data_IF_795215167519
#
_entry.id   IF_795215167519
#
_cell.length_a   1.000
_cell.length_b   1.000
_cell.length_c   1.000
_cell.angle_alpha   90.00
_cell.angle_beta   90.00
_cell.angle_gamma   90.00
#
_symmetry.space_group_name_H-M   'P 1'
#
loop_
_entity.id
_entity.type
_entity.pdbx_description
1 polymer ?
#
# COMPACT_ATOMS: atom_id res chain seq x y z
N UNK A 1 -12.95 20.81 -8.32
CA UNK A 1 -12.82 20.24 -6.73
C UNK A 1 -13.33 18.76 -6.40
N UNK A 2 -13.75 17.75 -7.76
CA UNK A 2 -14.16 16.57 -7.66
C UNK A 2 -13.04 15.86 -7.94
N UNK A 3 -11.76 16.16 -8.68
CA UNK A 3 -10.75 15.40 -9.17
C UNK A 3 -9.50 14.83 -7.87
N UNK A 4 -9.68 16.53 -6.71
CA UNK A 4 -9.03 16.22 -5.68
C UNK A 4 -9.49 15.54 -4.81
N UNK A 5 -11.26 15.25 -4.54
CA UNK A 5 -11.65 14.39 -3.74
C UNK A 5 -11.02 13.07 -4.02
N UNK A 6 -11.34 13.00 -5.47
CA UNK A 6 -11.13 11.05 -6.20
C UNK A 6 -9.79 11.09 -5.11
N UNK A 7 -8.66 11.92 -5.72
CA UNK A 7 -7.08 11.98 -5.13
C UNK A 7 -6.93 11.45 -3.92
N UNK A 8 -7.71 12.19 -2.91
CA UNK A 8 -8.16 12.35 -1.30
C UNK A 8 -8.52 10.43 -1.32
N UNK A 9 -9.68 10.07 -1.90
CA UNK A 9 -10.31 8.71 -1.62
C UNK A 9 -9.10 7.87 -2.11
N UNK A 10 -8.50 7.83 -3.52
CA UNK A 10 -7.49 6.70 -3.95
C UNK A 10 -5.99 6.82 -2.95
N UNK A 11 -5.51 8.58 -2.23
CA UNK A 11 -4.59 8.05 -0.83
C UNK A 11 -4.90 7.26 -0.04
N UNK A 12 -6.17 7.90 0.73
CA UNK A 12 -6.66 6.79 1.95
C UNK A 12 -6.94 5.26 1.60
N UNK A 13 -7.06 4.73 -0.10
CA UNK A 13 -7.25 3.78 -0.42
C UNK A 13 -5.91 2.93 -0.07
N UNK A 14 -4.74 3.98 -0.53
CA UNK A 14 -3.28 3.58 -0.33
C UNK A 14 -2.82 3.16 0.88
N UNK A 15 -3.18 4.30 1.97
CA UNK A 15 -3.18 4.34 3.31
C UNK A 15 -3.78 2.71 3.69
N UNK A 16 -4.93 2.79 3.94
CA UNK A 16 -5.79 1.34 4.33
C UNK A 16 -5.29 -0.14 3.96
N UNK A 17 -4.74 -0.09 2.27
CA UNK A 17 -4.18 -1.55 2.11
C UNK A 17 -2.79 -1.37 2.51
N UNK A 18 -2.02 -0.39 2.99
CA UNK A 18 -0.15 -0.69 3.27
C UNK A 18 -0.49 -0.89 4.42
N UNK A 19 -1.74 -0.57 5.48
CA UNK A 19 -2.39 -0.59 6.87
C UNK A 19 -2.49 -1.74 6.93
N UNK A 20 -2.92 -2.46 6.48
CA UNK A 20 -4.09 -3.52 6.39
C UNK A 20 -2.83 -4.93 6.21
N UNK A 21 -1.80 -4.81 5.31
CA UNK A 21 -0.65 -5.42 4.71
C UNK A 21 0.26 -5.56 5.92
N UNK A 22 0.78 -4.53 6.91
CA UNK A 22 1.56 -4.75 7.34
C UNK A 22 1.34 -4.76 9.01
N UNK A 23 -0.33 -4.70 9.28
CA UNK A 23 -0.80 -4.89 10.65
C UNK A 23 -0.36 -5.87 11.15
N UNK A 24 -0.24 -7.10 10.76
CA UNK A 24 0.28 -8.55 11.24
C UNK A 24 1.31 -8.60 12.16
N UNK A 25 2.23 -7.46 11.60
CA UNK A 25 3.93 -7.51 11.95
C UNK A 25 3.57 -6.73 13.35
N UNK A 26 2.71 -5.63 13.16
CA UNK A 26 2.61 -5.30 15.03
C UNK A 26 1.86 -6.00 15.79
N UNK A 27 1.05 -6.92 15.34
CA UNK A 27 0.14 -7.74 16.13
C UNK A 27 0.19 -9.42 15.91
N UNK A 28 1.41 -9.85 16.04
CA UNK A 28 1.61 -10.62 15.65
C UNK A 28 1.71 -11.99 16.47
N UNK A 29 2.28 -11.69 17.80
CA UNK A 29 2.11 -12.40 19.03
C UNK A 29 0.75 -12.48 19.44
N UNK A 30 0.09 -11.53 19.83
CA UNK A 30 -1.55 -11.74 19.82
C UNK A 30 -2.07 -12.42 19.10
N UNK A 31 -1.64 -12.49 17.99
CA UNK A 31 -2.60 -13.41 16.66
C UNK A 31 -2.06 -15.02 16.80
N UNK A 32 -0.65 -15.12 17.19
CA UNK A 32 -0.24 -16.18 17.67
C UNK A 32 -0.76 -16.99 18.76
N UNK A 33 -1.35 -16.44 19.98
CA UNK A 33 -1.69 -17.01 20.95
C UNK A 33 -3.19 -17.19 21.11
N UNK A 34 -3.41 -15.81 20.03
CA UNK A 34 -5.37 -16.64 20.03
C UNK A 34 -5.97 -17.81 19.27
N UNK A 35 -4.93 -18.14 17.84
CA UNK A 35 -5.02 -18.82 17.30
C UNK A 35 -4.17 -20.35 18.20
N UNK A 36 -3.65 -20.67 18.88
CA UNK A 36 -2.85 -21.24 19.69
C UNK A 36 -2.04 -21.96 18.41
N UNK A 37 -0.81 -21.12 17.21
CA UNK A 37 0.13 -21.20 16.53
C UNK A 37 1.32 -20.19 16.71
N UNK A 38 2.50 -21.18 16.42
CA UNK A 38 3.58 -20.45 16.47
C UNK A 38 3.76 -18.88 15.41
N UNK A 39 4.47 -17.80 16.63
CA UNK A 39 4.92 -16.81 16.00
C UNK A 39 5.56 -16.80 14.45
N UNK A 40 6.31 -17.69 13.95
CA UNK A 40 6.36 -18.82 12.56
C UNK A 40 5.55 -18.67 11.25
N UNK A 41 4.29 -18.90 12.01
CA UNK A 41 3.19 -19.38 11.40
C UNK A 41 2.61 -18.44 10.70
N UNK A 42 2.24 -17.56 12.32
CA UNK A 42 1.50 -15.87 11.81
C UNK A 42 2.41 -15.13 10.57
N UNK A 43 3.82 -15.05 10.72
CA UNK A 43 4.94 -14.55 9.96
C UNK A 43 4.81 -15.30 8.43
N UNK A 44 4.23 -16.28 8.47
CA UNK A 44 4.21 -17.13 7.32
C UNK A 44 2.98 -15.97 6.44
N UNK A 45 2.20 -15.79 6.62
CA UNK A 45 0.79 -15.04 6.83
C UNK A 45 1.43 -13.59 6.05
N UNK A 46 2.47 -13.02 6.19
CA UNK A 46 3.39 -11.71 5.61
C UNK A 46 4.06 -12.39 4.29
N UNK A 47 4.63 -13.57 4.63
CA UNK A 47 5.53 -13.82 3.71
C UNK A 47 4.40 -14.53 2.36
N UNK A 48 3.24 -15.02 2.52
CA UNK A 48 2.34 -15.47 1.58
C UNK A 48 1.62 -14.45 1.07
N UNK A 49 1.65 -13.19 1.57
CA UNK A 49 0.82 -12.03 1.51
C UNK A 49 1.64 -11.16 0.03
N UNK A 50 3.43 -11.31 0.15
CA UNK A 50 4.12 -10.52 -0.12
C UNK A 50 4.44 -11.59 -1.63
N UNK A 51 4.18 -12.80 -1.57
CA UNK A 51 4.66 -13.75 -2.80
C UNK A 51 3.40 -13.47 -3.54
N UNK A 52 1.96 -13.87 -2.90
CA UNK A 52 0.54 -12.96 -3.48
C UNK A 52 1.33 -12.25 -4.67
N UNK A 53 1.54 -10.90 -3.85
CA UNK A 53 1.56 -9.60 -4.56
C UNK A 53 2.01 -9.85 -5.70
N UNK A 54 3.64 -10.20 -5.88
CA UNK A 54 4.94 -10.33 -7.00
C UNK A 54 4.45 -11.52 -7.86
N UNK A 55 3.84 -12.87 -7.40
CA UNK A 55 3.02 -13.24 -8.47
C UNK A 55 2.11 -12.75 -9.38
N UNK A 56 1.21 -12.15 -8.88
CA UNK A 56 -0.37 -11.61 -9.14
C UNK A 56 -0.30 -10.87 -9.98
N UNK A 57 0.56 -9.65 -9.62
CA UNK A 57 0.85 -8.34 -10.31
C UNK A 57 0.92 -7.92 -11.53
N UNK A 58 1.44 -9.22 -12.56
CA UNK A 58 2.01 -9.39 -13.70
C UNK A 58 0.46 -9.59 -14.67
N UNK A 59 0.30 -11.06 -13.97
CA UNK A 59 -1.12 -11.48 -14.83
C UNK A 59 -2.46 -10.71 -14.44
N UNK A 60 -2.48 -10.51 -13.15
CA UNK A 60 -3.86 -9.48 -13.14
C UNK A 60 -3.77 -8.34 -13.76
N UNK A 61 -2.40 -7.64 -14.19
CA UNK A 61 -2.50 -6.58 -14.69
C UNK A 61 -2.65 -6.33 -16.24
N UNK A 62 -2.37 -7.88 -17.09
CA UNK A 62 -2.61 -8.13 -18.30
C UNK A 62 -4.03 -8.15 -18.32
N UNK A 63 -4.80 -9.03 -17.42
CA UNK A 63 -6.56 -9.70 -17.46
C UNK A 63 -7.11 -8.50 -17.13
N UNK A 64 -6.81 -7.10 -16.59
CA UNK A 64 -7.56 -6.34 -16.21
C UNK A 64 -7.65 -4.77 -17.06
N UNK A 65 -6.62 -4.95 -18.18
CA UNK A 65 -6.46 -4.35 -19.18
C UNK A 65 -7.68 -3.34 -19.82
N UNK A 66 -8.94 -4.12 -20.08
CA UNK A 66 -10.01 -3.74 -20.89
C UNK A 66 -11.04 -3.53 -19.91
N UNK A 67 -10.67 -3.94 -18.60
CA UNK A 67 -12.00 -3.42 -17.78
C UNK A 67 -11.65 -1.78 -17.45
N UNK A 68 -12.65 -0.83 -17.40
CA UNK A 68 -12.81 0.31 -16.95
C UNK A 68 -12.57 0.69 -15.58
N UNK A 69 -11.32 1.71 -15.22
CA UNK A 69 -10.56 1.88 -14.03
C UNK A 69 -11.29 2.06 -13.23
N UNK A 70 -12.58 2.52 -13.21
CA UNK A 70 -13.48 3.01 -11.51
C UNK A 70 -13.81 1.40 -10.97
N UNK A 71 -14.22 0.76 -12.29
CA UNK A 71 -15.05 -0.27 -12.13
C UNK A 71 -14.39 -1.69 -11.16
N UNK A 72 -13.11 -1.28 -11.57
CA UNK A 72 -12.01 -2.04 -11.26
C UNK A 72 -11.32 -2.21 -9.78
N UNK A 73 -11.31 -0.57 -9.51
CA UNK A 73 -10.77 -0.19 -8.22
C UNK A 73 -11.92 -0.11 -7.12
N UNK A 74 -13.33 -0.05 -7.64
CA UNK A 74 -14.36 0.12 -6.94
C UNK A 74 -14.38 -1.78 -6.53
N UNK A 75 -14.25 -2.68 -7.36
CA UNK A 75 -14.50 -3.79 -7.16
C UNK A 75 -13.40 -4.69 -6.26
N UNK A 76 -11.95 -4.12 -6.28
CA UNK A 76 -11.21 -4.60 -5.54
C UNK A 76 -11.08 -3.89 -3.70
N UNK A 77 -11.61 -3.08 -4.06
CA UNK A 77 -12.26 -2.81 -2.49
C UNK A 77 -13.10 -3.22 -1.67
N UNK A 78 -13.97 -3.15 -2.91
CA UNK A 78 -15.21 -4.00 -1.98
C UNK A 78 -14.51 -5.40 -1.98
N UNK A 79 -14.02 -6.41 -2.85
CA UNK A 79 -13.01 -7.91 -2.33
C UNK A 79 -12.37 -7.53 -1.04
N UNK A 80 -11.17 -6.08 -1.08
CA UNK A 80 -10.67 -5.61 0.40
C UNK A 80 -11.34 -5.99 1.29
N UNK A 81 -12.61 -4.94 1.11
CA UNK A 81 -13.33 -5.01 2.21
C UNK A 81 -14.05 -6.56 3.12
N UNK A 82 -14.33 -7.46 2.01
CA UNK A 82 -15.06 -8.32 2.34
C UNK A 82 -13.94 -9.65 3.04
N UNK A 83 -12.91 -9.59 2.36
CA UNK A 83 -11.64 -10.47 2.52
C UNK A 83 -11.25 -9.87 4.08
N UNK A 84 -10.77 -8.56 4.80
CA UNK A 84 -10.98 -7.50 5.94
C UNK A 84 -11.77 -8.15 6.79
N UNK A 85 -13.19 -8.01 6.46
CA UNK A 85 -14.00 -8.57 7.37
C UNK A 85 -14.07 -10.18 7.92
N UNK A 86 -13.80 -11.05 6.58
CA UNK A 86 -13.19 -12.44 7.14
C UNK A 86 -12.17 -12.39 7.52
N UNK A 87 -11.19 -12.03 7.62
CA UNK A 87 -10.46 -12.01 8.50
C UNK A 87 -10.49 -11.31 9.95
N UNK A 88 -11.30 -10.68 10.43
CA UNK A 88 -11.99 -9.90 11.52
C UNK A 88 -12.58 -11.47 12.12
N UNK A 89 -13.52 -12.19 11.80
CA UNK A 89 -14.18 -13.36 11.86
C UNK A 89 -13.28 -14.52 12.29
N UNK A 90 -11.77 -14.50 11.27
CA UNK A 90 -11.79 -15.66 11.35
C UNK A 90 -11.48 -16.47 12.57
N UNK A 91 -11.40 -17.80 12.77
CA UNK A 91 -11.32 -18.94 13.55
C UNK A 91 -10.24 -19.52 13.50
N UNK A 92 -9.94 -20.12 12.43
CA UNK A 92 -8.82 -20.90 11.68
C UNK A 92 -8.13 -19.78 10.99
N UNK A 93 -6.96 -20.29 11.15
CA UNK A 93 -5.48 -20.33 10.39
C UNK A 93 -5.74 -20.30 8.99
N UNK A 94 -6.31 -20.94 8.59
CA UNK A 94 -6.36 -20.93 7.33
C UNK A 94 -7.58 -20.22 6.18
N UNK A 95 -8.72 -20.27 7.35
CA UNK A 95 -9.57 -19.36 6.97
C UNK A 95 -8.59 -18.06 6.91
N UNK A 96 -7.93 -17.46 7.77
CA UNK A 96 -7.21 -15.79 8.00
C UNK A 96 -6.41 -16.06 6.84
N UNK A 97 -5.40 -16.89 6.41
CA UNK A 97 -4.61 -17.49 5.41
C UNK A 97 -5.23 -16.98 4.03
N UNK A 98 -6.36 -17.66 3.65
CA UNK A 98 -7.14 -17.44 2.76
C UNK A 98 -7.69 -16.24 2.35
N UNK A 99 -8.31 -15.77 3.19
CA UNK A 99 -8.42 -14.00 3.70
C UNK A 99 -7.62 -13.54 3.05
N UNK A 100 -6.04 -13.24 4.07
CA UNK A 100 -5.10 -12.38 3.49
C UNK A 100 -4.58 -12.84 1.74
N UNK A 101 -4.71 -14.17 1.73
CA UNK A 101 -4.34 -14.10 -0.08
C UNK A 101 -5.24 -13.37 -1.51
N UNK A 102 -6.42 -13.62 -0.27
CA UNK A 102 -7.72 -12.45 -1.31
C UNK A 102 -7.42 -11.04 -1.69
N UNK A 103 -6.98 -10.55 0.04
CA UNK A 103 -6.44 -9.19 0.42
C UNK A 103 -5.33 -8.77 -0.71
N UNK A 104 -4.48 -9.93 -0.52
CA UNK A 104 -3.42 -9.73 -1.40
C UNK A 104 -3.24 -9.00 -2.73
N UNK A 105 -4.47 -10.39 -3.29
CA UNK A 105 -5.17 -10.36 -4.92
C UNK A 105 -5.50 -8.76 -5.55
N UNK A 106 -6.28 -8.29 -4.24
CA UNK A 106 -6.84 -6.77 -4.71
C UNK A 106 -5.91 -5.73 -4.15
N UNK A 107 -4.64 -6.15 -3.50
CA UNK A 107 -3.81 -5.06 -3.37
C UNK A 107 -2.52 -4.88 -4.82
N UNK A 108 -2.05 -5.95 -5.47
CA UNK A 108 -1.79 -6.54 -6.23
C UNK A 108 -2.68 -5.47 -8.01
N UNK A 109 -4.03 -5.33 -7.44
CA UNK A 109 -5.17 -5.17 -8.38
C UNK A 109 -4.49 -3.61 -8.84
N UNK A 110 -5.13 -2.96 -7.19
CA UNK A 110 -5.21 -1.49 -6.51
C UNK A 110 -3.26 -1.18 -6.94
N UNK A 111 -2.52 -1.80 -6.85
CA UNK A 111 -1.52 -0.88 -7.40
C UNK A 111 -1.22 -0.70 -8.81
N UNK A 112 -1.81 -1.78 -10.02
CA UNK A 112 -1.46 -1.74 -11.09
C UNK A 112 -2.02 -0.41 -11.67
N UNK A 113 -3.30 0.21 -11.50
CA UNK A 113 -4.21 1.12 -11.86
C UNK A 113 -4.60 2.19 -11.19
N UNK A 114 -4.07 2.44 -9.82
CA UNK A 114 -4.29 3.62 -9.04
C UNK A 114 -3.19 4.13 -9.71
N UNK A 115 -2.00 4.45 -10.06
CA UNK A 115 -0.80 5.44 -10.96
C UNK A 115 -1.48 6.16 -11.64
N UNK A 116 -2.05 5.29 -12.74
CA UNK A 116 -2.57 5.52 -14.45
C UNK A 116 -4.01 6.30 -14.06
N UNK A 117 -5.02 5.99 -13.01
CA UNK A 117 -6.58 6.36 -12.71
C UNK A 117 -5.41 7.96 -12.10
N UNK A 118 -4.89 7.99 -11.16
CA UNK A 118 -4.81 9.52 -10.18
C UNK A 118 -4.12 10.19 -11.51
N UNK A 119 -3.50 10.24 -12.27
CA UNK A 119 -2.33 10.86 -13.48
C UNK A 119 -3.39 10.96 -14.81
N UNK A 120 -4.71 10.24 -14.96
CA UNK A 120 -5.84 10.50 -15.90
C UNK A 120 -6.81 11.78 -15.45
N UNK A 121 -7.19 11.56 -13.91
CA UNK A 121 -7.61 12.74 -13.51
C UNK A 121 -7.10 14.28 -13.34
N UNK A 122 -5.55 14.71 -13.70
CA UNK A 122 -5.25 15.52 -13.83
C UNK A 122 -4.04 16.61 -14.97
N UNK A 123 -4.38 17.39 -15.46
CA UNK A 123 -3.72 18.06 -16.72
C UNK A 123 -1.79 17.35 -16.50
N UNK A 124 -1.13 17.40 -17.40
CA UNK A 124 0.16 16.79 -17.44
C UNK A 124 1.34 17.16 -16.65
N UNK A 125 1.13 18.67 -16.34
CA UNK A 125 1.45 19.27 -15.70
C UNK A 125 2.00 19.85 -14.31
N UNK A 126 0.76 19.00 -13.89
CA UNK A 126 0.11 18.79 -12.38
C UNK A 126 0.74 16.70 -11.89
N UNK A 127 0.83 16.25 -12.93
CA UNK A 127 0.46 14.35 -12.91
C UNK A 127 2.14 13.74 -11.60
N UNK A 128 3.37 14.64 -11.50
CA UNK A 128 4.21 14.31 -10.53
C UNK A 128 3.42 14.94 -9.39
N UNK A 129 3.02 16.20 -8.80
CA UNK A 129 2.35 16.16 -7.72
C UNK A 129 1.56 15.32 -7.35
N UNK A 130 0.49 14.53 -8.39
CA UNK A 130 -0.83 13.31 -8.22
C UNK A 130 -0.37 12.63 -7.86
N UNK A 131 0.69 11.83 -8.44
CA UNK A 131 1.58 10.78 -7.68
C UNK A 131 2.08 10.93 -6.44
N UNK A 132 2.90 11.93 -6.25
CA UNK A 132 3.13 12.24 -4.83
C UNK A 132 2.26 12.51 -3.77
N UNK A 133 1.08 13.03 -4.23
CA UNK A 133 -0.18 12.91 -2.87
C UNK A 133 -0.59 11.64 -2.61
N UNK A 134 -0.77 10.46 -3.64
CA UNK A 134 -1.30 9.54 -3.57
C UNK A 134 -0.24 8.64 -2.77
N UNK A 135 1.18 8.91 -2.81
CA UNK A 135 2.09 8.48 -1.89
C UNK A 135 2.07 8.59 -0.84
N UNK A 136 2.06 9.95 -0.74
CA UNK A 136 1.40 10.20 0.90
C UNK A 136 1.23 9.74 1.64
N UNK A 137 -0.41 9.04 1.16
CA UNK A 137 -1.21 7.90 1.71
C UNK A 137 -0.52 6.83 1.93
N UNK A 138 0.14 6.27 1.37
CA UNK A 138 1.20 4.54 1.74
C UNK A 138 2.53 4.95 2.58
N UNK A 139 2.59 5.89 2.46
CA UNK A 139 3.89 6.46 3.47
C UNK A 139 3.24 7.24 5.05
N UNK A 140 1.89 7.46 5.16
CA UNK A 140 1.54 7.72 6.71
C UNK A 140 0.86 6.48 7.15
N UNK A 141 0.81 5.03 6.21
CA UNK A 141 0.40 4.36 6.43
C UNK A 141 1.47 3.61 7.74
N UNK A 142 2.62 3.06 7.66
CA UNK A 142 3.35 2.69 8.83
C UNK A 142 3.62 3.98 9.91
N UNK A 143 3.60 4.77 9.65
CA UNK A 143 3.76 5.98 10.80
C UNK A 143 2.40 6.22 11.54
N UNK A 144 1.40 6.24 11.31
CA UNK A 144 0.27 6.23 12.19
C UNK A 144 -0.87 4.91 11.78
N UNK A 145 -1.47 4.60 11.21
CA UNK A 145 -1.97 3.32 10.50
C UNK A 145 -0.69 2.46 11.56
N UNK A 146 0.31 1.85 11.28
CA UNK A 146 0.27 0.80 12.44
C UNK A 146 0.15 0.85 13.54
N UNK A 147 0.95 2.02 13.95
CA UNK A 147 1.01 1.99 15.63
C UNK A 147 -0.61 2.40 15.94
N UNK A 148 -1.05 2.94 15.34
CA UNK A 148 -2.82 3.37 15.81
C UNK A 148 -4.02 1.74 15.44
N UNK A 149 -3.22 1.01 14.94
CA UNK A 149 -4.15 -0.30 14.48
C UNK A 149 -3.10 -1.33 15.27
N UNK A 150 -2.33 -1.16 16.20
CA UNK A 150 -1.65 -1.97 16.55
C UNK A 150 -1.85 -1.69 18.07
N UNK A 151 -2.03 -0.56 18.64
CA UNK A 151 -2.43 -0.17 19.76
C UNK A 151 -4.01 -0.53 19.48
N UNK A 152 -4.94 -0.23 19.05
CA UNK A 152 -6.13 -1.19 18.99
C UNK A 152 -6.23 -2.48 19.10
N UNK A 153 -5.34 -3.03 18.11
CA UNK A 153 -5.12 -4.37 18.52
C UNK A 153 -5.00 -5.27 20.07
N UNK A 154 -4.19 -4.56 20.40
CA UNK A 154 -3.95 -4.90 21.61
C UNK A 154 -4.49 -4.55 22.95
N UNK A 155 -5.51 -3.62 22.93
CA UNK A 155 -6.35 -3.22 23.86
C UNK A 155 -7.83 -4.09 23.72
N UNK A 156 -8.30 -3.89 22.52
CA UNK A 156 -9.99 -4.43 21.68
C UNK A 156 -9.50 -5.51 20.89
N UNK A 157 -8.52 -6.66 20.57
CA UNK A 157 -8.27 -7.57 19.96
C UNK A 157 -7.88 -7.51 18.52
N UNK A 158 -6.75 -8.33 17.96
CA UNK A 158 -6.55 -7.84 16.49
C UNK A 158 -7.74 -7.97 15.85
N UNK A 159 -8.85 -9.09 16.17
CA UNK A 159 -9.85 -8.71 15.41
C UNK A 159 -10.57 -7.53 15.08
N UNK A 160 -10.62 -6.61 16.20
CA UNK A 160 -11.12 -5.58 16.34
C UNK A 160 -10.62 -4.13 15.35
N UNK A 161 -9.36 -4.61 14.99
CA UNK A 161 -8.36 -3.71 14.27
C UNK A 161 -8.70 -3.85 13.21
N UNK A 162 -9.03 -5.02 12.62
CA UNK A 162 -9.42 -5.43 10.97
C UNK A 162 -10.94 -5.08 10.79
N UNK A 163 -11.83 -4.96 11.85
CA UNK A 163 -12.84 -4.10 11.69
C UNK A 163 -12.93 -3.13 10.95
N UNK A 164 -12.10 -2.25 11.90
CA UNK A 164 -11.77 -0.81 11.92
C UNK A 164 -11.07 -0.41 10.46
N UNK A 165 -10.14 -1.14 10.05
CA UNK A 165 -9.80 -0.98 8.63
C UNK A 165 -10.57 -1.64 7.51
N UNK A 166 -11.85 -2.54 7.82
CA UNK A 166 -12.74 -2.54 6.92
C UNK A 166 -13.96 -1.45 6.44
N UNK A 167 -14.24 -0.89 8.00
CA UNK A 167 -14.77 0.34 8.26
C UNK A 167 -14.07 1.63 7.40
N UNK A 168 -12.81 1.71 7.28
CA UNK A 168 -12.09 2.39 6.07
C UNK A 168 -12.27 2.38 4.96
N UNK A 169 -11.66 1.31 5.06
CA UNK A 169 -12.05 0.44 3.20
C UNK A 169 -13.62 0.41 2.98
N UNK A 170 -14.74 0.47 3.69
CA UNK A 170 -15.73 0.63 2.94
C UNK A 170 -16.11 1.76 2.73
N UNK A 171 -15.93 2.85 3.62
CA UNK A 171 -15.95 4.55 3.45
C UNK A 171 -15.19 4.80 1.82
N UNK A 172 -13.74 4.39 2.20
CA UNK A 172 -13.01 4.84 0.55
C UNK A 172 -13.47 4.32 -0.61
N UNK A 173 -14.31 2.48 -0.46
CA UNK A 173 -14.71 2.23 -1.02
C UNK A 173 -16.26 3.36 -2.48
N UNK A 174 -16.56 3.29 -0.86
CA UNK A 174 -18.18 4.52 -1.67
C UNK A 174 -17.46 5.50 -2.18
N UNK A 175 -16.60 6.05 -1.33
CA UNK A 175 -16.14 7.48 -1.85
C UNK A 175 -15.21 7.36 -3.41
N UNK A 176 -14.69 6.35 -3.71
CA UNK A 176 -14.46 6.23 -4.82
C UNK A 176 -15.33 6.11 -5.50
N UNK A 177 -15.90 5.07 -5.39
CA UNK A 177 -17.47 4.80 -6.39
C UNK A 177 -17.83 6.32 -6.97
N UNK A 178 -18.31 7.10 -5.89
CA UNK A 178 -18.88 8.43 -6.10
C UNK A 178 -18.16 9.46 -6.82
N UNK A 179 -17.14 9.75 -6.76
CA UNK A 179 -15.70 10.66 -6.71
C UNK A 179 -15.22 10.51 -7.91
N UNK A 180 -14.93 9.37 -8.24
CA UNK A 180 -14.02 8.96 -9.58
C UNK A 180 -15.06 8.38 -11.07
N UNK A 181 -14.63 9.46 -11.98
CA UNK A 181 -15.08 9.52 -13.34
C UNK A 181 -15.35 7.84 -13.53
N UNK A 182 -15.85 7.90 -14.16
CA UNK A 182 -15.47 6.25 -15.12
C UNK A 182 -14.55 6.73 -16.47
N UNK A 183 -13.56 6.57 -15.98
CA UNK A 183 -12.64 6.01 -17.00
C UNK A 183 -12.92 5.09 -17.95
N UNK A 184 -12.98 5.52 -19.36
CA UNK A 184 -12.88 4.50 -20.64
C UNK A 184 -11.74 3.84 -20.43
N UNK A 185 -11.36 2.38 -20.28
CA UNK A 185 -10.40 2.00 -20.64
C UNK A 185 -9.64 2.47 -21.52
N UNK A 186 -8.01 2.72 -21.29
CA UNK A 186 -7.59 3.74 -22.35
C UNK A 186 -7.77 2.78 -23.84
N UNK A 187 -7.90 3.23 -24.65
CA UNK A 187 -8.25 2.83 -25.92
C UNK A 187 -6.74 2.67 -26.65
N UNK A 188 -5.66 1.56 -26.40
CA UNK A 188 -4.44 1.89 -26.37
C UNK A 188 -3.57 2.43 -25.98
N UNK A 189 -4.20 3.32 -24.65
CA UNK A 189 -2.87 3.93 -23.94
C UNK A 189 -1.49 3.31 -23.30
N UNK A 190 -1.32 1.92 -23.18
CA UNK A 190 -1.02 1.45 -22.60
C UNK A 190 0.10 0.63 -23.43
N UNK A 191 -0.48 0.24 -24.92
CA UNK A 191 -0.19 -0.34 -25.90
C UNK A 191 0.79 0.49 -27.04
N UNK A 192 2.15 0.62 -27.04
CA UNK A 192 3.27 1.85 -27.75
C UNK A 192 3.48 3.07 -26.77
N UNK A 193 3.87 3.37 -26.00
CA UNK A 193 5.11 4.26 -26.17
C UNK A 193 6.48 2.96 -27.20
N UNK A 194 6.79 4.21 -27.80
CA UNK A 194 7.69 3.32 -28.75
C UNK A 194 8.60 2.49 -28.34
N UNK A 195 8.78 0.99 -28.77
CA UNK A 195 9.32 0.29 -28.54
C UNK A 195 9.72 0.41 -27.17
N UNK A 196 9.44 -0.29 -25.90
CA UNK A 196 10.32 -0.13 -24.83
C UNK A 196 11.67 -0.68 -24.65
N UNK A 197 12.14 0.22 -24.45
CA UNK A 197 13.99 -0.19 -24.83
C UNK A 197 14.14 -1.13 -23.77
N UNK A 198 14.17 -2.29 -23.83
CA UNK A 198 14.61 -3.01 -22.76
C UNK A 198 15.56 -3.35 -21.68
N UNK A 199 16.82 -2.19 -22.14
CA UNK A 199 18.09 -1.87 -21.47
C UNK A 199 17.43 -1.02 -20.35
N UNK A 200 16.64 0.22 -20.68
CA UNK A 200 16.23 1.15 -19.84
C UNK A 200 14.90 0.75 -19.60
N UNK A 201 14.10 -0.30 -19.47
CA UNK A 201 13.13 -0.58 -18.51
C UNK A 201 13.92 -1.89 -17.37
N UNK A 202 15.17 -2.77 -17.66
CA UNK A 202 15.73 -3.41 -16.72
C UNK A 202 16.91 -2.24 -16.17
N UNK A 203 17.59 -1.48 -15.61
CA UNK A 203 17.97 -0.28 -15.59
C UNK A 203 16.73 0.57 -14.37
N UNK A 204 15.51 0.57 -14.79
CA UNK A 204 14.77 1.14 -13.86
C UNK A 204 14.44 -0.22 -13.02
N UNK A 205 13.91 -1.10 -13.67
CA UNK A 205 13.76 -2.08 -12.62
C UNK A 205 15.01 -2.91 -11.52
N UNK A 206 16.15 -2.31 -12.01
CA UNK A 206 17.23 -2.88 -11.29
C UNK A 206 17.63 -1.64 -10.46
N UNK A 207 17.08 -0.43 -10.46
CA UNK A 207 18.05 1.11 -9.67
C UNK A 207 16.57 0.91 -8.51
N UNK A 208 15.28 0.72 -9.27
CA UNK A 208 14.10 0.26 -8.22
C UNK A 208 14.46 -0.62 -7.06
N UNK A 209 14.99 -2.00 -7.55
CA UNK A 209 15.15 -2.85 -6.67
C UNK A 209 16.45 -2.60 -5.55
N UNK A 210 16.98 -2.23 -6.40
CA UNK A 210 18.42 -2.00 -5.21
C UNK A 210 17.82 -0.54 -4.23
N UNK A 211 17.15 0.34 -4.78
CA UNK A 211 16.44 1.17 -4.22
C UNK A 211 15.95 1.30 -2.87
N UNK A 212 14.59 0.43 -3.20
CA UNK A 212 14.02 -0.36 -2.29
C UNK A 212 14.03 -1.69 -1.40
N UNK A 213 15.85 -2.38 -1.75
CA UNK A 213 15.91 -3.29 -1.23
C UNK A 213 17.24 -2.45 -0.42
N UNK A 214 17.44 -1.56 -0.39
CA UNK A 214 18.66 -0.83 0.36
C UNK A 214 18.13 -0.37 1.56
N UNK A 215 16.33 0.67 0.90
CA UNK A 215 15.82 1.28 2.11
C UNK A 215 15.47 0.18 2.51
N UNK A 216 14.37 -0.99 2.43
CA UNK A 216 14.20 -1.98 3.25
C UNK A 216 14.90 -2.58 4.46
N UNK A 217 16.64 -2.57 3.69
CA UNK A 217 17.27 -2.84 4.69
C UNK A 217 17.95 -2.09 5.83
N UNK A 218 18.00 -1.04 5.34
CA UNK A 218 17.94 0.41 6.65
C UNK A 218 17.15 0.63 7.41
N UNK A 219 15.23 0.13 6.66
CA UNK A 219 14.28 0.39 7.57
C UNK A 219 14.42 -0.77 8.82
N UNK A 220 14.99 -2.14 8.53
CA UNK A 220 14.70 -3.12 9.39
C UNK A 220 15.66 -3.49 10.01
N UNK A 221 17.07 -2.63 10.18
CA UNK A 221 17.73 -2.50 10.95
C UNK A 221 18.29 -1.25 11.75
N UNK A 222 17.14 -0.45 11.19
CA UNK A 222 17.16 1.35 11.97
C UNK A 222 17.05 1.30 13.19
N UNK A 223 16.54 0.20 14.09
CA UNK A 223 16.22 -0.09 15.58
C UNK A 223 17.33 -0.26 16.25
N UNK A 224 17.92 -1.60 15.70
CA UNK A 224 19.04 -1.68 16.73
C UNK A 224 20.32 -1.01 15.87
N UNK A 225 20.31 -0.50 15.06
CA UNK A 225 21.81 0.34 15.02
C UNK A 225 21.28 1.93 16.12
N UNK A 226 19.73 2.06 16.28
CA UNK A 226 19.71 3.18 16.98
C UNK A 226 20.22 2.52 18.53
N UNK A 227 19.77 1.66 19.15
CA UNK A 227 19.80 0.97 20.65
C UNK A 227 21.24 0.93 20.56
N UNK A 228 22.13 -0.38 20.28
CA UNK A 228 23.27 -0.78 19.75
C UNK A 228 24.92 -0.61 19.77
N UNK A 229 24.29 0.23 18.07
CA UNK A 229 25.79 1.03 18.05
C UNK A 229 25.50 2.51 18.18
N UNK A 230 24.17 3.05 17.69
CA UNK A 230 24.50 4.61 18.27
C UNK A 230 24.42 5.11 19.79
N UNK A 231 23.55 3.75 20.78
CA UNK A 231 23.44 3.94 21.79
C UNK A 231 22.61 4.75 22.16
N UNK A 232 21.53 5.37 21.58
CA UNK A 232 20.26 5.98 21.59
C UNK A 232 19.54 5.14 23.50
N UNK A 233 19.16 5.81 23.75
CA UNK A 233 17.87 5.22 25.23
C UNK A 233 16.73 4.72 24.08
N UNK A 234 16.35 3.75 24.87
CA UNK A 234 15.01 2.95 24.16
C UNK A 234 13.41 4.08 24.51
N UNK A 235 13.70 5.09 25.23
CA UNK A 235 12.48 6.26 25.17
C UNK A 235 12.43 6.75 24.05
N UNK A 236 14.08 7.18 23.25
CA UNK A 236 14.29 8.20 22.13
C UNK A 236 13.89 7.48 20.58
N UNK A 237 13.55 6.26 21.01
CA UNK A 237 13.18 5.51 19.88
C UNK A 237 12.18 6.15 18.97
N UNK A 238 10.59 6.36 19.77
CA UNK A 238 9.25 6.54 18.97
C UNK A 238 9.63 8.00 18.53
N UNK A 239 10.54 9.11 19.40
CA UNK A 239 10.98 10.06 18.42
C UNK A 239 11.46 10.27 17.48
N UNK A 240 12.58 9.43 17.37
CA UNK A 240 13.57 9.57 15.99
C UNK A 240 12.50 8.47 14.91
N UNK A 241 11.60 7.04 15.27
CA UNK A 241 10.98 6.98 14.03
C UNK A 241 9.99 7.94 13.96
N UNK A 242 9.10 8.76 14.47
CA UNK A 242 8.63 9.72 14.36
C UNK A 242 9.23 10.83 12.85
N UNK A 243 10.20 11.04 13.31
CA UNK A 243 10.98 12.23 12.49
C UNK A 243 11.51 11.45 11.60
N UNK A 244 12.09 10.12 11.35
CA UNK A 244 11.91 9.66 10.25
C UNK A 244 11.04 9.06 9.27
N UNK A 245 9.53 9.28 9.81
CA UNK A 245 8.58 9.49 8.88
C UNK A 245 7.94 10.52 8.61
N UNK A 246 8.60 11.68 9.14
CA UNK A 246 8.11 12.59 9.07
C UNK A 246 9.73 13.39 7.21
N UNK A 247 10.33 12.84 7.96
CA UNK A 247 11.15 13.27 6.87
C UNK A 247 10.99 12.46 5.44
N UNK A 248 10.45 10.95 5.23
CA UNK A 248 9.53 10.46 4.44
C UNK A 248 8.40 11.08 3.73
N UNK A 249 7.56 11.39 4.47
CA UNK A 249 6.42 12.54 4.42
C UNK A 249 7.20 13.71 3.27
N UNK A 250 7.91 15.08 4.04
CA UNK A 250 8.88 15.89 3.12
C UNK A 250 9.29 15.42 2.11
N UNK A 251 10.36 14.31 2.16
CA UNK A 251 11.10 13.86 1.20
C UNK A 251 9.98 13.82 -0.26
N UNK A 252 9.01 12.82 0.03
CA UNK A 252 7.88 12.59 -1.09
C UNK A 252 7.47 13.88 -1.67
N UNK A 253 7.15 14.85 -0.88
CA UNK A 253 6.46 16.17 -1.61
C UNK A 253 7.63 17.02 -2.39
N UNK A 254 9.03 16.54 -1.64
CA UNK A 254 9.52 17.80 -2.31
C UNK A 254 10.46 16.89 -3.94
N UNK A 255 10.02 15.33 -3.62
CA UNK A 255 10.66 14.48 -5.12
C UNK A 255 9.76 15.10 -6.14
N UNK A 256 7.95 15.15 -5.67
CA UNK A 256 7.15 15.55 -5.94
C UNK A 256 7.23 16.78 -6.72
N UNK A 257 7.54 17.56 -6.19
CA UNK A 257 7.67 19.14 -7.17
C UNK A 257 8.75 18.92 -8.12
N UNK A 258 9.87 18.78 -8.01
CA UNK A 258 11.36 18.16 -8.49
C UNK A 258 10.66 17.26 -10.06
N UNK A 259 9.88 16.56 -10.13
CA UNK A 259 9.19 15.36 -10.81
C UNK A 259 8.51 16.19 -12.02
N UNK A 260 7.82 17.19 -11.60
CA UNK A 260 6.97 18.08 -12.32
C UNK A 260 7.65 19.15 -12.80
N UNK A 261 9.35 19.91 -12.54
CA UNK A 261 9.79 20.82 -13.45
C UNK A 261 10.74 20.35 -14.47
N UNK A 262 10.74 18.70 -14.32
CA UNK A 262 11.94 17.76 -15.45
C UNK A 262 10.95 16.38 -15.61
N UNK A 263 9.84 16.63 -16.44
CA UNK A 263 9.59 14.84 -17.07
C UNK A 263 10.68 14.38 -17.42
N UNK A 264 11.28 13.45 -17.57
CA UNK A 264 11.82 12.66 -18.18
C UNK A 264 11.27 12.15 -19.57
N UNK A 265 11.12 13.47 -20.91
CA UNK A 265 10.73 12.89 -21.45
C UNK A 265 11.42 14.11 -22.37
N UNK A 266 12.51 14.61 -23.12
CA UNK A 266 12.69 14.98 -24.14
C UNK A 266 13.68 14.38 -25.23
#
# INVERSE_FOLDING_TARGET
MRANGALVALSVAAFTFVTTEVLPIGLLTVMADDLDRSDTQIGLLVTGYAAVVVVASIPLTRFTVHIPRRQLITAALAVFVAATLVTAVAQTYWVLLAARLATALTQALFWSVVASTATGLFPPDVRGRAVARLAVGASLSPVVGVPVGTWIGQQAGWRVAFVVMAGVGLATCVAVAVLVPTIPPAEGGAARGTAPDARRYAILVVACAVGVAGFLTAYTYVTPFLLDVSGFAPAALGPLLLVIGLAGVAGTLIVGRFLDRSPWGR
#
